data_IF_598325017299
#
_entry.id   IF_598325017299
#
_cell.length_a   1.000
_cell.length_b   1.000
_cell.length_c   1.000
_cell.angle_alpha   90.00
_cell.angle_beta   90.00
_cell.angle_gamma   90.00
#
_symmetry.space_group_name_H-M   'P 1'
#
loop_
_entity.id
_entity.type
_entity.pdbx_description
1 polymer ?
#
# COMPACT_ATOMS: atom_id res chain seq x y z
N UNK A 1 -1.40 -6.59 13.41
CA UNK A 1 -0.69 -5.79 12.82
C UNK A 1 0.48 -7.28 12.33
N UNK A 2 0.97 -7.31 11.61
CA UNK A 2 1.91 -7.82 10.77
C UNK A 2 2.90 -6.87 10.54
N UNK A 3 4.41 -6.98 10.52
CA UNK A 3 5.39 -6.10 9.81
C UNK A 3 6.35 -7.07 9.42
N UNK A 4 7.11 -7.55 8.26
CA UNK A 4 7.99 -7.83 7.60
C UNK A 4 8.66 -7.28 6.61
N UNK A 5 9.57 -7.76 6.21
CA UNK A 5 10.73 -7.29 4.96
C UNK A 5 10.49 -8.59 3.99
N UNK A 6 10.58 -7.87 2.97
CA UNK A 6 11.22 -9.26 1.93
C UNK A 6 12.02 -8.17 0.87
N UNK A 7 13.34 -9.04 0.92
CA UNK A 7 14.55 -9.01 0.13
C UNK A 7 14.98 -10.22 -1.14
N UNK A 8 16.22 -9.37 -2.10
CA UNK A 8 16.76 -10.54 -2.86
C UNK A 8 15.02 -11.14 -3.31
N UNK A 9 14.29 -10.91 -3.76
CA UNK A 9 13.61 -11.32 -4.38
C UNK A 9 13.71 -10.94 -6.21
N UNK A 10 13.59 -11.85 -7.37
CA UNK A 10 14.07 -11.44 -8.38
C UNK A 10 12.87 -10.95 -9.28
N UNK A 11 13.09 -9.78 -9.63
CA UNK A 11 12.41 -8.85 -10.84
C UNK A 11 11.88 -7.93 -9.67
N UNK A 12 11.60 -7.77 -8.45
CA UNK A 12 11.21 -7.28 -7.58
C UNK A 12 11.78 -6.13 -6.42
N UNK A 13 11.51 -5.17 -6.42
CA UNK A 13 12.16 -4.30 -5.78
C UNK A 13 12.27 -4.96 -3.70
N UNK A 14 13.13 -4.60 -3.19
CA UNK A 14 13.10 -4.56 -1.69
C UNK A 14 11.50 -4.07 -1.38
N UNK A 15 11.50 -4.59 -0.34
CA UNK A 15 10.19 -3.53 0.62
C UNK A 15 9.82 -4.24 1.95
N UNK A 16 9.28 -3.45 2.64
CA UNK A 16 8.71 -3.81 4.01
C UNK A 16 7.41 -3.78 3.64
N UNK A 17 6.75 -4.41 4.41
CA UNK A 17 5.27 -4.74 4.60
C UNK A 17 4.40 -4.60 5.83
N UNK A 18 3.15 -3.81 6.39
CA UNK A 18 2.84 -4.00 7.23
C UNK A 18 1.29 -4.26 7.37
N UNK A 19 0.70 -4.82 7.85
CA UNK A 19 -0.76 -5.89 7.43
C UNK A 19 -1.36 -5.28 8.14
N UNK A 20 -2.42 -4.35 8.16
CA UNK A 20 -2.81 -4.18 9.37
C UNK A 20 -4.85 -4.92 9.82
N UNK A 21 -4.72 -5.54 8.41
CA UNK A 21 -5.82 -6.53 8.11
C UNK A 21 -5.33 -7.74 7.70
N UNK A 22 -5.82 -8.36 7.76
CA UNK A 22 -5.99 -10.20 6.80
C UNK A 22 -6.93 -9.38 5.32
N UNK A 23 -6.43 -10.76 4.65
CA UNK A 23 -7.51 -10.70 3.27
C UNK A 23 -8.68 -10.91 3.22
N UNK A 24 -9.79 -9.57 2.84
CA UNK A 24 -11.40 -9.39 3.25
C UNK A 24 -11.63 -9.79 1.85
N UNK A 25 -11.26 -9.86 1.10
CA UNK A 25 -11.77 -10.26 -0.12
C UNK A 25 -10.64 -10.83 -1.56
N UNK A 26 -11.48 -11.60 -2.79
CA UNK A 26 -10.67 -11.86 -4.01
C UNK A 26 -9.91 -10.79 -4.57
N UNK A 27 -10.61 -9.68 -4.36
CA UNK A 27 -9.91 -8.82 -5.34
C UNK A 27 -8.86 -7.82 -4.68
N UNK A 28 -7.90 -7.71 -5.06
CA UNK A 28 -7.00 -6.38 -4.47
C UNK A 28 -7.03 -5.07 -5.17
N UNK A 29 -7.05 -4.09 -4.69
CA UNK A 29 -6.99 -2.49 -5.30
C UNK A 29 -5.27 -2.16 -5.07
N UNK A 30 -4.53 -2.29 -6.11
CA UNK A 30 -2.59 -1.75 -5.68
C UNK A 30 -2.94 -0.12 -6.07
N UNK A 31 -2.32 0.76 -5.01
CA UNK A 31 -2.54 2.04 -5.15
C UNK A 31 -1.08 2.48 -5.13
N UNK A 32 -0.26 2.86 -6.54
CA UNK A 32 1.44 3.36 -6.00
C UNK A 32 1.11 5.03 -5.27
N UNK A 33 2.05 5.16 -4.58
CA UNK A 33 1.87 6.45 -3.76
C UNK A 33 3.44 7.14 -3.81
N UNK A 34 3.87 7.88 -3.91
CA UNK A 34 5.11 8.79 -3.84
C UNK A 34 4.85 10.57 -2.96
N UNK A 35 5.02 10.25 -2.10
CA UNK A 35 4.90 12.24 -1.74
C UNK A 35 3.48 12.80 -1.89
N UNK A 36 2.47 12.18 -1.62
CA UNK A 36 0.99 12.59 -2.47
C UNK A 36 0.70 13.59 -1.55
N UNK A 37 0.71 13.44 -0.22
CA UNK A 37 0.30 14.76 0.62
C UNK A 37 -1.27 14.37 1.25
N UNK A 38 -1.86 15.32 1.53
CA UNK A 38 -3.18 14.92 1.49
C UNK A 38 -3.97 14.44 0.25
N UNK A 39 -3.18 14.08 -0.75
CA UNK A 39 -4.12 14.04 -2.26
C UNK A 39 -4.83 12.28 -2.06
N UNK A 40 -3.70 11.61 -1.60
CA UNK A 40 -4.03 10.30 -1.33
C UNK A 40 -4.74 9.98 -0.01
N UNK A 41 -5.17 10.79 0.73
CA UNK A 41 -5.88 11.05 1.99
C UNK A 41 -7.14 11.54 1.47
N UNK A 42 -7.35 11.99 0.32
CA UNK A 42 -8.61 12.75 -0.19
C UNK A 42 -9.50 11.34 -0.75
N UNK A 43 -8.34 10.68 -2.11
CA UNK A 43 -8.50 9.54 -2.47
C UNK A 43 -9.20 8.20 -1.63
N UNK A 44 -8.58 8.06 -0.29
CA UNK A 44 -9.20 7.05 0.34
C UNK A 44 -9.95 7.40 0.80
N UNK A 45 -10.32 8.95 1.43
CA UNK A 45 -11.89 8.87 1.22
C UNK A 45 -13.08 8.86 0.53
N UNK A 46 -12.77 9.30 -0.71
CA UNK A 46 -13.58 9.19 -1.82
C UNK A 46 -14.03 7.49 -1.87
N UNK A 47 -12.87 6.67 -1.62
CA UNK A 47 -13.09 5.22 -1.60
C UNK A 47 -14.28 4.30 -1.22
N UNK A 48 -13.33 4.99 0.74
CA UNK A 48 -14.66 4.21 1.69
C UNK A 48 -16.22 4.41 1.14
N UNK A 49 -16.10 6.17 1.05
CA UNK A 49 -17.68 6.64 0.82
C UNK A 49 -18.29 5.84 -0.12
N UNK A 50 -17.62 5.07 -1.85
CA UNK A 50 -18.04 4.51 -2.57
C UNK A 50 -17.89 3.05 -2.26
N UNK A 51 -17.64 2.69 -0.99
CA UNK A 51 -17.89 1.33 -0.26
C UNK A 51 -16.55 0.54 -0.63
N UNK A 52 -15.85 0.98 -1.47
CA UNK A 52 -14.77 0.13 -2.38
C UNK A 52 -13.78 -1.03 -1.58
N UNK A 53 -13.87 -0.09 0.16
CA UNK A 53 -12.90 -0.93 1.14
C UNK A 53 -13.64 -2.55 1.58
N UNK A 54 -15.27 -2.71 0.92
CA UNK A 54 -15.76 -3.46 1.56
C UNK A 54 -16.01 -4.47 0.05
N UNK A 55 -14.90 -3.96 -1.25
CA UNK A 55 -15.58 -4.95 -2.33
C UNK A 55 -14.06 -5.65 -2.60
N UNK A 56 -12.84 -4.65 -2.06
CA UNK A 56 -11.40 -5.14 -2.41
C UNK A 56 -10.52 -5.00 -1.34
N UNK A 57 -9.60 -5.59 -1.23
CA UNK A 57 -8.18 -5.58 -0.12
C UNK A 57 -7.77 -3.92 -0.82
N UNK A 58 -7.52 -2.79 -0.11
CA UNK A 58 -6.41 -1.67 -0.25
C UNK A 58 -4.99 -2.25 -0.40
N UNK A 59 -4.19 -1.98 -1.21
CA UNK A 59 -2.79 -2.03 -0.88
C UNK A 59 -1.96 -0.89 -1.22
N UNK A 60 -1.65 -0.53 -0.53
CA UNK A 60 -0.83 0.62 -0.94
C UNK A 60 0.88 0.64 -1.22
N UNK A 61 1.30 0.82 -2.36
CA UNK A 61 2.50 0.58 -2.83
C UNK A 61 2.99 1.61 -3.02
N UNK A 62 3.81 1.99 -1.42
CA UNK A 62 4.71 3.16 -1.01
C UNK A 62 5.94 3.35 -2.13
N UNK A 63 6.25 4.37 -2.50
CA UNK A 63 7.97 4.45 -2.64
C UNK A 63 8.84 4.90 -2.14
N UNK A 64 8.41 5.21 -1.08
CA UNK A 64 9.64 5.41 0.04
C UNK A 64 8.70 7.38 0.47
N UNK A 65 7.72 7.42 0.83
CA UNK A 65 7.41 8.68 1.05
C UNK A 65 7.94 9.24 2.05
N UNK A 66 8.24 10.66 2.33
CA UNK A 66 9.01 10.91 3.37
C UNK A 66 7.84 12.47 3.98
N UNK A 67 6.77 12.57 3.40
CA UNK A 67 6.17 13.55 4.06
C UNK A 67 5.20 13.77 5.60
N UNK A 68 5.17 12.13 5.63
CA UNK A 68 4.25 12.00 6.56
C UNK A 68 3.01 11.07 6.20
N UNK A 69 2.53 11.24 4.91
CA UNK A 69 1.74 11.04 4.44
C UNK A 69 1.07 9.55 5.02
N UNK A 70 2.04 8.94 4.59
CA UNK A 70 1.76 7.17 5.16
C UNK A 70 2.01 7.01 6.57
N UNK A 71 1.23 7.33 7.68
CA UNK A 71 1.13 7.24 8.61
C UNK A 71 0.21 5.59 9.16
N UNK A 72 0.49 4.89 10.05
CA UNK A 72 -0.16 3.41 10.14
C UNK A 72 -1.66 3.84 10.74
N UNK A 73 -1.92 4.75 11.67
CA UNK A 73 -2.79 5.10 12.41
C UNK A 73 -3.79 5.86 11.22
N UNK A 74 -3.55 6.56 10.32
CA UNK A 74 -4.06 7.52 9.13
C UNK A 74 -4.63 6.20 8.17
N UNK A 75 -4.29 5.68 7.89
CA UNK A 75 -4.20 3.98 7.25
C UNK A 75 -5.03 3.33 7.59
N UNK A 76 -5.01 3.22 8.79
CA UNK A 76 -5.95 2.55 9.26
C UNK A 76 -7.35 2.86 9.61
N UNK A 77 -7.68 4.52 9.73
CA UNK A 77 -8.51 4.87 9.49
C UNK A 77 -9.51 5.03 8.30
N UNK A 78 -8.91 4.72 7.09
CA UNK A 78 -9.17 4.65 5.90
C UNK A 78 -9.68 2.84 5.72
N UNK A 79 -9.36 2.17 6.50
CA UNK A 79 -9.79 0.49 6.17
C UNK A 79 -8.54 0.22 4.97
N UNK A 80 -7.58 0.55 5.20
CA UNK A 80 -6.43 0.49 4.24
C UNK A 80 -5.99 -0.96 5.10
N UNK A 81 -5.47 -2.00 4.08
CA UNK A 81 -5.68 -3.59 4.50
C UNK A 81 -4.28 -3.57 4.86
N UNK A 82 -2.78 -3.00 3.88
CA UNK A 82 -1.59 -3.62 3.99
C UNK A 82 -0.80 -1.89 3.22
N UNK A 83 0.48 -1.35 3.65
CA UNK A 83 1.38 -0.90 3.55
C UNK A 83 2.38 -1.53 2.95
N UNK A 84 2.74 -1.47 1.65
CA UNK A 84 4.18 -2.05 1.08
C UNK A 84 4.86 -0.88 0.72
N UNK A 85 6.00 -0.83 1.77
CA UNK A 85 7.18 0.35 1.69
C UNK A 85 8.02 -0.23 0.56
N UNK A 86 8.94 0.61 -0.22
CA UNK A 86 9.80 -0.05 -1.74
C UNK A 86 11.10 0.46 -0.45
N UNK A 87 12.22 -0.26 -0.42
CA UNK A 87 13.37 -0.17 0.38
C UNK A 87 14.34 -0.21 -0.50
N UNK A 88 14.28 -0.90 -1.98
CA UNK A 88 15.13 -0.63 -2.81
C UNK A 88 15.14 -0.30 -4.27
N UNK A 89 16.24 -0.01 -5.12
CA UNK A 89 15.71 1.03 -5.84
C UNK A 89 14.63 0.49 -6.57
N UNK A 90 14.69 1.71 -7.88
CA UNK A 90 13.04 1.84 -8.88
C UNK A 90 12.39 2.63 -8.88
N UNK A 91 11.26 3.07 -10.11
CA UNK A 91 10.14 3.68 -10.26
C UNK A 91 8.97 3.26 -9.91
N UNK A 92 8.08 3.73 -10.10
CA UNK A 92 6.38 3.70 -10.35
C UNK A 92 6.23 2.29 -10.72
N UNK A 93 6.91 2.02 -11.45
CA UNK A 93 6.83 0.55 -12.54
C UNK A 93 7.21 -1.03 -11.56
N UNK A 94 8.11 -0.54 -10.58
CA UNK A 94 8.85 -1.21 -9.76
C UNK A 94 7.84 -1.40 -8.24
N UNK A 95 6.66 -0.40 -8.01
CA UNK A 95 6.04 -0.44 -6.92
C UNK A 95 4.91 -1.31 -6.98
N UNK A 96 4.51 -1.43 -8.77
CA UNK A 96 3.17 -2.06 -8.81
C UNK A 96 3.63 -3.64 -9.24
N UNK A 97 5.18 -3.83 -9.25
CA UNK A 97 5.73 -5.21 -9.37
C UNK A 97 5.50 -5.58 -7.73
N UNK A 98 6.10 -4.98 -6.82
CA UNK A 98 6.10 -5.31 -5.91
C UNK A 98 4.40 -5.69 -5.27
N UNK A 99 3.65 -4.99 -5.29
CA UNK A 99 2.19 -4.88 -5.11
C UNK A 99 2.07 -6.13 -5.64
N UNK A 100 2.23 -6.50 -7.02
CA UNK A 100 1.54 -7.86 -7.62
C UNK A 100 2.35 -8.68 -6.85
N UNK A 101 3.70 -9.24 -6.68
CA UNK A 101 4.21 -9.85 -6.05
C UNK A 101 3.65 -10.35 -4.55
N UNK A 102 2.79 -9.38 -3.76
CA UNK A 102 2.46 -9.41 -2.42
C UNK A 102 0.95 -9.84 -2.48
N UNK A 103 0.30 -9.23 -3.72
CA UNK A 103 -1.26 -9.65 -3.61
C UNK A 103 -1.01 -11.26 -4.30
#
# INVERSE_FOLDING_TARGET
>A
MIEYERKNLNGVPDYTAAEFEGRRSDYCLLIPVINEGARILTELGRAQKAGVDRLCDIVICDGGSTDGSMKQETLQLYHVNTLLTKTGPGKQGAQLRMGICFA
#
